data_IF_845755061085
#
_entry.id   IF_845755061085
#
_cell.length_a   1.000
_cell.length_b   1.000
_cell.length_c   1.000
_cell.angle_alpha   90.00
_cell.angle_beta   90.00
_cell.angle_gamma   90.00
#
_symmetry.space_group_name_H-M   'P 1'
#
loop_
_entity.id
_entity.type
_entity.pdbx_description
1 polymer ?
#
# COMPACT_ATOMS: atom_id res chain seq x y z
N UNK A 1 -3.79 -4.20 -22.80
CA UNK A 1 -2.72 -4.61 -21.80
C UNK A 1 -3.65 -3.82 -20.43
N UNK A 2 -4.22 -4.66 -19.62
CA UNK A 2 -4.93 -4.32 -18.43
C UNK A 2 -4.01 -4.58 -17.32
N UNK A 3 -3.15 -5.34 -17.10
CA UNK A 3 -2.15 -5.47 -15.62
C UNK A 3 -1.20 -4.68 -15.89
N UNK A 4 -0.42 -4.44 -17.01
CA UNK A 4 0.16 -2.89 -17.19
C UNK A 4 -0.33 -1.58 -16.57
N UNK A 5 -1.51 -1.34 -17.23
CA UNK A 5 -2.72 -0.25 -16.75
C UNK A 5 -2.54 -0.11 -15.11
N UNK A 6 -3.02 -1.35 -14.90
CA UNK A 6 -2.86 -1.80 -13.12
C UNK A 6 -1.37 -1.15 -12.77
N UNK A 7 -0.39 -1.66 -13.06
CA UNK A 7 0.80 -1.32 -12.31
C UNK A 7 1.16 -0.26 -12.69
N UNK A 8 0.79 0.68 -14.08
CA UNK A 8 1.27 2.21 -13.81
C UNK A 8 0.43 2.84 -12.70
N UNK A 9 -1.01 2.74 -13.09
CA UNK A 9 -1.64 3.31 -11.61
C UNK A 9 -1.12 3.23 -10.24
N UNK A 10 -1.27 1.83 -9.81
CA UNK A 10 -0.49 1.48 -8.85
C UNK A 10 0.68 2.43 -8.42
N UNK A 11 1.89 2.51 -9.22
CA UNK A 11 2.78 3.13 -8.97
C UNK A 11 2.92 4.97 -8.84
N UNK A 12 1.51 5.69 -9.54
CA UNK A 12 1.21 6.66 -9.90
C UNK A 12 0.56 6.80 -8.08
N UNK A 13 0.04 6.62 -7.58
CA UNK A 13 -0.78 6.18 -6.56
C UNK A 13 0.58 6.09 -5.42
N UNK A 14 1.04 5.25 -5.38
CA UNK A 14 2.37 5.37 -4.68
C UNK A 14 3.46 6.39 -4.42
N UNK A 15 3.36 7.00 -5.93
CA UNK A 15 4.45 8.27 -5.87
C UNK A 15 3.43 9.14 -5.17
N UNK A 16 1.83 9.36 -5.48
CA UNK A 16 1.23 10.57 -4.48
C UNK A 16 1.00 10.56 -3.15
N UNK A 17 1.28 9.06 -2.79
CA UNK A 17 1.39 8.69 -1.10
C UNK A 17 0.26 8.23 -0.68
N UNK A 18 -1.00 7.47 -2.15
CA UNK A 18 -2.27 7.24 -1.80
C UNK A 18 -1.37 5.50 -1.68
N UNK A 19 -0.86 4.95 -0.27
CA UNK A 19 -0.49 3.47 -0.39
C UNK A 19 -1.58 2.68 -0.76
N UNK A 20 -2.86 2.70 -0.12
CA UNK A 20 -3.49 1.90 0.01
C UNK A 20 -4.29 1.76 -1.03
N UNK A 21 -4.20 2.72 -1.84
CA UNK A 21 -5.09 2.40 -3.04
C UNK A 21 -3.70 1.84 -4.29
N UNK A 22 -2.55 2.22 -3.76
CA UNK A 22 -1.22 1.43 -5.03
C UNK A 22 -1.02 -0.06 -4.38
N UNK A 23 -1.20 -0.46 -3.00
CA UNK A 23 -1.27 -1.84 -2.60
C UNK A 23 -2.52 -2.68 -3.79
N UNK A 24 -3.40 -2.05 -3.42
CA UNK A 24 -4.85 -2.72 -4.28
C UNK A 24 -4.68 -2.47 -5.47
N UNK A 25 -3.78 -1.96 -6.23
CA UNK A 25 -3.70 -1.54 -7.68
C UNK A 25 -2.51 -2.87 -8.47
N UNK A 26 -1.88 -2.41 -7.38
CA UNK A 26 -0.55 -3.52 -7.22
C UNK A 26 -1.02 -4.79 -7.55
N UNK A 27 -1.69 -5.08 -6.52
CA UNK A 27 -2.07 -6.56 -6.27
C UNK A 27 -3.28 -7.41 -7.35
N UNK A 28 -3.70 -6.23 -8.14
CA UNK A 28 -4.23 -6.36 -9.52
C UNK A 28 -3.53 -6.34 -10.26
N UNK A 29 -2.29 -5.80 -11.01
CA UNK A 29 -1.38 -6.00 -11.67
C UNK A 29 -0.79 -7.49 -11.55
N UNK A 30 -0.09 -7.59 -10.18
CA UNK A 30 0.70 -8.74 -10.03
C UNK A 30 -0.26 -10.00 -10.41
N UNK A 31 -1.92 -10.36 -9.56
CA UNK A 31 -2.10 -11.58 -10.14
C UNK A 31 -2.89 -11.64 -12.07
N UNK A 32 -2.76 -10.21 -12.82
CA UNK A 32 -3.36 -10.36 -14.05
C UNK A 32 -1.89 -10.75 -14.94
N UNK A 33 -0.88 -10.44 -14.31
CA UNK A 33 0.56 -10.33 -15.51
C UNK A 33 1.73 -11.64 -14.58
N UNK A 34 0.96 -12.43 -13.96
CA UNK A 34 1.37 -13.93 -13.70
C UNK A 34 0.59 -14.54 -14.35
N UNK A 35 -0.70 -14.04 -14.67
CA UNK A 35 -1.44 -15.08 -15.21
C UNK A 35 -0.84 -14.96 -16.85
N UNK A 36 -0.97 -13.94 -17.23
CA UNK A 36 -0.97 -13.33 -18.80
C UNK A 36 0.73 -13.67 -19.19
N UNK A 37 1.58 -13.28 -18.39
CA UNK A 37 3.03 -13.55 -18.81
C UNK A 37 3.67 -14.46 -18.25
N UNK A 38 3.35 -15.35 -17.19
CA UNK A 38 4.03 -16.23 -16.50
C UNK A 38 4.71 -15.54 -15.43
N UNK A 39 5.57 -16.24 -14.05
CA UNK A 39 6.14 -15.82 -13.27
C UNK A 39 7.46 -15.80 -13.40
N UNK A 40 8.12 -16.05 -14.67
CA UNK A 40 9.36 -16.33 -14.80
C UNK A 40 10.42 -15.05 -15.77
N UNK A 41 9.31 -14.21 -16.36
CA UNK A 41 9.84 -13.20 -16.99
C UNK A 41 10.53 -11.99 -15.95
N UNK A 42 12.06 -11.12 -16.37
CA UNK A 42 12.25 -10.31 -14.83
C UNK A 42 11.62 -9.32 -14.74
N UNK A 43 10.35 -8.72 -15.43
CA UNK A 43 9.58 -7.72 -15.43
C UNK A 43 8.85 -8.50 -14.22
N UNK A 44 8.22 -9.83 -14.09
CA UNK A 44 7.14 -9.96 -13.42
C UNK A 44 8.08 -10.47 -12.15
N UNK A 45 8.76 -11.06 -12.13
CA UNK A 45 9.70 -10.95 -10.49
C UNK A 45 9.90 -9.94 -10.39
N UNK A 46 9.88 -8.71 -10.70
CA UNK A 46 9.95 -7.61 -9.66
C UNK A 46 8.76 -6.79 -9.21
N UNK A 47 7.44 -7.32 -9.80
CA UNK A 47 6.56 -7.02 -9.25
C UNK A 47 6.30 -7.42 -7.82
N UNK A 48 6.28 -8.69 -7.74
CA UNK A 48 6.15 -9.44 -6.25
C UNK A 48 6.55 -8.65 -5.34
N UNK A 49 8.06 -8.14 -5.21
CA UNK A 49 8.65 -7.32 -4.51
C UNK A 49 8.72 -5.95 -4.39
N UNK A 50 7.83 -5.16 -5.48
CA UNK A 50 7.47 -4.06 -5.28
C UNK A 50 5.81 -4.11 -4.18
N UNK A 51 4.92 -5.09 -4.62
CA UNK A 51 3.80 -5.05 -3.87
C UNK A 51 3.87 -5.36 -2.28
N UNK A 52 5.15 -5.92 -1.96
CA UNK A 52 5.29 -6.41 -0.88
C UNK A 52 5.96 -4.87 -0.27
N UNK A 53 6.77 -3.54 -0.27
CA UNK A 53 7.87 -3.12 -0.70
C UNK A 53 6.15 -1.91 -0.28
N UNK A 54 5.07 -1.91 -1.02
CA UNK A 54 3.95 -0.84 -0.66
C UNK A 54 3.07 -1.50 0.65
N UNK A 55 2.96 -2.67 1.08
CA UNK A 55 2.02 -3.15 2.10
C UNK A 55 3.21 -3.13 3.12
N UNK A 56 4.60 -2.80 3.08
CA UNK A 56 5.01 -2.93 4.64
C UNK A 56 4.95 -1.66 4.99
N UNK A 57 4.87 -0.02 3.74
CA UNK A 57 4.26 0.94 4.17
C UNK A 57 3.29 1.29 4.56
N UNK A 58 2.21 0.82 4.13
CA UNK A 58 0.52 1.02 4.66
C UNK A 58 0.80 0.43 5.48
N UNK A 59 1.36 -0.91 6.19
CA UNK A 59 1.12 -1.50 7.69
C UNK A 59 1.96 0.05 8.33
N UNK A 60 2.67 0.03 7.97
CA UNK A 60 3.85 1.14 9.00
C UNK A 60 3.08 2.18 9.40
N UNK A 61 2.13 3.40 7.92
CA UNK A 61 1.13 4.26 8.09
C UNK A 61 -0.03 4.36 9.20
N UNK A 62 -0.43 2.84 9.28
CA UNK A 62 -1.50 2.27 9.83
C UNK A 62 -1.38 2.25 11.39
N UNK A 63 -0.15 1.48 11.36
CA UNK A 63 0.55 2.03 13.11
C UNK A 63 0.92 2.98 13.33
N UNK A 64 1.15 3.93 13.18
CA UNK A 64 1.34 5.39 12.95
C UNK A 64 0.12 6.28 13.55
N UNK A 65 -1.10 5.80 12.70
CA UNK A 65 -2.05 6.23 12.99
C UNK A 65 -3.20 5.64 14.18
N UNK A 66 -2.43 4.27 14.32
CA UNK A 66 -3.21 4.00 15.31
C UNK A 66 -2.44 4.32 16.89
N UNK A 67 -1.01 4.67 16.93
CA UNK A 67 -0.28 5.23 17.83
C UNK A 67 -0.53 6.94 18.35
N UNK A 68 -0.99 7.78 17.22
CA UNK A 68 -1.48 9.00 17.28
C UNK A 68 -2.51 8.94 17.64
N UNK A 69 -3.49 8.29 17.00
CA UNK A 69 -4.93 8.16 17.77
C UNK A 69 -5.27 7.78 19.45
N UNK A 70 -4.24 6.99 20.33
CA UNK A 70 -3.97 6.92 21.04
C UNK A 70 -3.51 7.96 22.23
N UNK A 71 -2.72 8.35 21.61
CA UNK A 71 -2.37 9.98 22.49
C UNK A 71 -3.33 10.91 22.19
N UNK A 72 -4.03 11.48 21.07
CA UNK A 72 -5.00 12.05 21.11
C UNK A 72 -6.19 11.85 22.40
N UNK A 73 -6.32 10.48 22.23
CA UNK A 73 -7.36 10.18 23.37
C UNK A 73 -6.89 10.45 24.92
N UNK A 74 -5.60 10.58 24.94
CA UNK A 74 -4.67 10.70 26.57
C UNK A 74 -4.92 11.92 27.04
N UNK A 75 -4.69 12.84 25.85
CA UNK A 75 -4.57 14.14 26.28
C UNK A 75 -6.04 14.48 26.69
N UNK A 76 -7.44 14.46 26.01
CA UNK A 76 -8.56 14.70 26.60
C UNK A 76 -9.35 13.93 27.87
N UNK A 77 -8.50 13.33 28.61
CA UNK A 77 -8.48 12.54 29.98
C UNK A 77 -8.41 13.78 31.04
N UNK A 78 -7.65 14.76 30.70
CA UNK A 78 -6.88 15.58 31.54
C UNK A 78 -7.40 17.02 31.58
N UNK A 79 -8.28 16.97 30.70
CA UNK A 79 -9.21 19.09 31.05
C UNK A 79 -10.72 18.16 31.32
N UNK A 80 -10.86 17.91 32.58
CA UNK A 80 -12.31 18.14 33.59
C UNK A 80 -12.11 18.77 34.84
N UNK A 81 -12.30 20.35 34.83
CA UNK A 81 -12.18 21.03 35.40
C UNK A 81 -13.14 20.00 37.35
N UNK A 82 -12.98 20.04 38.12
CA UNK A 82 -13.61 19.58 39.09
C UNK A 82 -13.76 21.18 39.36
#
# INVERSE_FOLDING_TARGET
>A
MLGLQYYTCGKLEWLLGHTDDAVRLLDKAVDILQVTHGTCTPFVKELTPKLEEARAEESYKLAQEDEQSKLLHSQKTNSQPV
#
